data_IF_751679824539
#
_entry.id   IF_751679824539
#
_cell.length_a   1.000
_cell.length_b   1.000
_cell.length_c   1.000
_cell.angle_alpha   90.00
_cell.angle_beta   90.00
_cell.angle_gamma   90.00
#
_symmetry.space_group_name_H-M   'P 1'
#
loop_
_entity.id
_entity.type
_entity.pdbx_description
1 polymer ?
#
# COMPACT_ATOMS: atom_id res chain seq x y z
N UNK A 1 9.16 -12.80 -27.19
CA UNK A 1 9.41 -10.99 -27.35
C UNK A 1 8.11 -9.93 -26.69
N UNK A 2 6.74 -11.09 -27.30
CA UNK A 2 5.31 -10.52 -26.80
C UNK A 2 5.81 -10.76 -25.38
N UNK A 3 6.15 -12.02 -25.06
CA UNK A 3 6.18 -12.26 -23.54
C UNK A 3 7.53 -11.77 -22.69
N UNK A 4 7.98 -11.54 -23.19
CA UNK A 4 9.00 -10.64 -23.05
C UNK A 4 9.07 -9.48 -22.32
N UNK A 5 8.45 -8.58 -23.21
CA UNK A 5 8.01 -7.25 -22.80
C UNK A 5 6.93 -7.22 -21.50
N UNK A 6 5.74 -8.12 -21.54
CA UNK A 6 4.77 -8.25 -20.88
C UNK A 6 5.52 -8.37 -19.23
N UNK A 7 6.72 -9.43 -19.22
CA UNK A 7 7.17 -9.66 -18.24
C UNK A 7 7.84 -8.18 -17.88
N UNK A 8 8.72 -7.84 -18.85
CA UNK A 8 9.33 -6.34 -18.14
C UNK A 8 8.47 -5.65 -16.99
N UNK A 9 7.08 -5.13 -18.22
CA UNK A 9 6.21 -4.42 -17.63
C UNK A 9 5.82 -4.96 -16.38
N UNK A 10 5.82 -6.27 -15.98
CA UNK A 10 5.56 -6.74 -14.88
C UNK A 10 6.29 -6.80 -13.20
N UNK A 11 7.53 -6.55 -13.87
CA UNK A 11 8.83 -6.57 -13.42
C UNK A 11 9.12 -4.95 -12.52
N UNK A 12 9.03 -4.01 -13.77
CA UNK A 12 8.37 -2.96 -12.73
C UNK A 12 7.76 -2.16 -12.10
N UNK A 13 6.26 -3.08 -11.99
CA UNK A 13 5.22 -2.84 -11.09
C UNK A 13 5.94 -3.94 -9.74
N UNK A 14 6.55 -4.94 -10.11
CA UNK A 14 7.47 -5.43 -8.65
C UNK A 14 8.19 -5.01 -8.05
N UNK A 15 9.09 -4.10 -8.81
CA UNK A 15 9.95 -3.23 -8.22
C UNK A 15 9.46 -1.92 -7.88
N UNK A 16 8.30 -1.49 -7.87
CA UNK A 16 7.64 -0.57 -7.22
C UNK A 16 7.36 -0.65 -6.10
N UNK A 17 6.21 -2.16 -5.90
CA UNK A 17 6.43 -2.54 -4.77
C UNK A 17 6.80 -2.88 -3.32
N UNK A 18 8.55 -3.10 -4.41
CA UNK A 18 9.81 -3.44 -3.10
C UNK A 18 10.26 -1.90 -2.77
N UNK A 19 10.24 -1.16 -4.06
CA UNK A 19 10.84 0.23 -3.26
C UNK A 19 9.62 0.91 -2.30
N UNK A 20 8.37 0.96 -2.61
CA UNK A 20 7.37 1.11 -1.54
C UNK A 20 7.04 0.95 -0.68
N UNK A 21 7.50 -0.52 -0.48
CA UNK A 21 7.30 -0.86 1.16
C UNK A 21 8.79 -0.27 1.74
N UNK A 22 10.07 -0.49 1.19
CA UNK A 22 11.47 0.23 1.55
C UNK A 22 11.13 1.35 2.38
N UNK A 23 10.40 2.35 1.52
CA UNK A 23 10.05 3.59 2.09
C UNK A 23 9.55 3.32 3.25
N UNK A 24 8.48 2.83 3.46
CA UNK A 24 7.37 2.91 4.19
C UNK A 24 7.90 1.79 5.86
N UNK A 25 8.87 1.00 5.10
CA UNK A 25 8.82 -0.05 6.38
C UNK A 25 10.91 0.67 6.57
N UNK A 26 11.30 1.05 6.15
CA UNK A 26 12.68 1.43 6.60
C UNK A 26 13.97 0.28 6.12
N UNK A 27 13.05 -0.96 5.51
CA UNK A 27 13.98 -2.14 5.38
C UNK A 27 13.22 -2.93 4.24
N UNK A 28 14.10 -3.79 3.95
CA UNK A 28 14.02 -4.49 2.61
C UNK A 28 12.81 -5.35 2.64
N UNK A 29 11.67 -5.53 2.17
CA UNK A 29 10.30 -5.96 2.10
C UNK A 29 10.69 -7.78 2.14
N UNK A 30 11.88 -8.33 2.18
CA UNK A 30 11.33 -9.32 1.85
C UNK A 30 11.40 -10.39 3.47
N UNK A 31 11.96 -9.52 3.87
CA UNK A 31 11.50 -10.19 5.28
C UNK A 31 10.12 -9.55 6.08
N UNK A 32 9.71 -8.50 5.38
CA UNK A 32 8.21 -8.06 5.68
C UNK A 32 7.05 -8.57 5.04
N UNK A 33 7.74 -9.26 3.85
CA UNK A 33 6.16 -9.70 3.26
C UNK A 33 6.02 -11.98 3.91
N UNK A 34 7.52 -12.29 4.58
CA UNK A 34 7.62 -13.47 5.29
C UNK A 34 7.31 -13.37 6.10
N UNK A 35 6.81 -12.21 7.11
CA UNK A 35 6.76 -11.81 8.40
C UNK A 35 5.17 -11.74 7.89
N UNK A 36 4.60 -11.15 7.12
CA UNK A 36 3.17 -10.84 7.18
C UNK A 36 2.11 -11.89 7.16
N UNK A 37 2.79 -12.79 6.24
CA UNK A 37 2.35 -14.54 5.45
C UNK A 37 1.64 -13.72 4.38
N UNK A 38 1.50 -12.74 3.94
CA UNK A 38 0.63 -12.15 2.96
C UNK A 38 -0.91 -12.20 2.66
N UNK A 39 -1.45 -12.33 4.09
CA UNK A 39 -2.72 -12.47 4.81
C UNK A 39 -3.35 -11.67 4.57
N UNK A 40 -4.72 -11.87 4.30
CA UNK A 40 -6.10 -10.67 4.40
C UNK A 40 -6.05 -10.17 5.34
N UNK A 41 -4.93 -10.48 6.63
CA UNK A 41 -5.64 -10.04 7.92
C UNK A 41 -4.69 -9.59 8.41
N UNK A 42 -4.20 -8.43 7.84
CA UNK A 42 -3.45 -7.86 7.92
C UNK A 42 -4.02 -6.53 9.04
N UNK A 43 -3.35 -6.94 10.49
CA UNK A 43 -3.76 -6.14 11.40
C UNK A 43 -3.17 -4.79 11.15
N UNK A 44 -4.18 -3.67 11.39
CA UNK A 44 -3.70 -2.57 10.90
C UNK A 44 -3.02 -1.68 11.85
N UNK A 45 -2.89 -1.96 13.44
CA UNK A 45 -1.96 -2.03 14.60
C UNK A 45 -0.84 -2.39 14.27
N UNK A 46 -0.45 -3.66 13.91
CA UNK A 46 0.58 -4.57 13.87
C UNK A 46 1.26 -3.75 12.74
N UNK A 47 0.63 -3.27 11.90
CA UNK A 47 1.32 -2.70 10.32
C UNK A 47 1.53 -1.31 11.02
N UNK A 48 1.07 -0.70 11.45
CA UNK A 48 1.59 0.59 12.08
C UNK A 48 2.72 0.74 12.77
N UNK A 49 2.71 -0.58 13.80
CA UNK A 49 4.06 -0.44 14.63
C UNK A 49 5.28 -0.89 13.57
N UNK A 50 4.90 -1.86 12.68
CA UNK A 50 6.11 -1.55 11.80
C UNK A 50 6.80 -0.78 11.02
N UNK A 51 5.69 0.35 10.40
CA UNK A 51 6.58 1.62 9.87
C UNK A 51 8.01 2.22 10.42
N UNK A 52 8.62 2.49 9.35
CA UNK A 52 9.95 3.09 9.59
C UNK A 52 9.53 4.16 10.67
N UNK A 53 10.48 3.98 12.64
CA UNK A 53 10.14 4.71 13.17
C UNK A 53 11.21 6.05 13.34
N UNK A 54 12.02 6.09 12.39
CA UNK A 54 12.35 7.26 11.95
C UNK A 54 11.29 8.48 11.64
N UNK A 55 10.05 8.04 11.16
CA UNK A 55 9.20 9.18 10.63
C UNK A 55 8.46 9.14 11.73
N UNK A 56 7.82 10.53 11.97
CA UNK A 56 6.74 10.66 12.46
C UNK A 56 5.59 9.49 12.90
N UNK A 57 4.61 8.79 13.57
CA UNK A 57 3.79 7.91 13.24
C UNK A 57 2.63 8.63 12.67
N UNK A 58 2.06 7.83 11.37
CA UNK A 58 0.87 8.49 10.77
C UNK A 58 -0.33 8.60 11.73
N UNK A 59 -1.10 9.88 12.01
CA UNK A 59 -2.39 10.38 11.97
C UNK A 59 -3.67 10.06 10.75
N UNK A 60 -5.22 9.98 11.56
CA UNK A 60 -5.60 10.05 10.61
C UNK A 60 -5.78 11.63 9.85
N UNK A 61 -6.24 11.96 8.66
CA UNK A 61 -6.47 10.16 7.58
C UNK A 61 -5.29 10.24 6.99
N UNK A 62 -4.12 10.51 7.22
CA UNK A 62 -3.14 9.99 6.56
C UNK A 62 -2.88 8.59 7.04
N UNK A 63 -3.39 7.51 7.78
CA UNK A 63 -3.10 6.52 8.27
C UNK A 63 -3.92 5.30 7.35
N UNK A 64 -4.98 6.21 6.85
CA UNK A 64 -6.26 5.55 5.54
C UNK A 64 -5.37 5.27 4.40
N UNK A 65 -4.62 6.63 4.52
CA UNK A 65 -3.31 6.41 2.92
C UNK A 65 -2.59 5.40 3.17
N UNK A 66 -1.42 5.20 4.09
CA UNK A 66 -0.39 4.47 4.38
C UNK A 66 -0.98 3.05 4.28
N UNK A 67 -2.04 2.72 5.16
CA UNK A 67 -2.74 1.19 4.99
C UNK A 67 -2.81 1.20 3.14
N UNK A 68 -3.32 2.03 2.61
CA UNK A 68 -4.15 1.72 1.16
C UNK A 68 -2.77 1.42 0.37
N UNK A 69 -1.93 1.68 0.61
CA UNK A 69 -0.76 2.15 -0.48
C UNK A 69 0.42 0.96 -0.18
N UNK A 70 0.10 0.52 1.23
CA UNK A 70 0.93 -0.88 1.77
C UNK A 70 0.49 -2.27 0.84
N UNK A 71 -0.88 -2.13 1.12
CA UNK A 71 -1.78 -2.93 0.35
C UNK A 71 -1.77 -2.93 -1.37
N UNK A 72 -1.73 -2.18 -1.68
CA UNK A 72 -1.30 -1.60 -3.37
C UNK A 72 0.42 -2.82 -2.93
N UNK A 73 1.20 -2.05 -2.83
CA UNK A 73 2.43 -2.24 -3.25
C UNK A 73 2.90 -3.74 -2.75
N UNK A 74 1.50 -4.43 -1.37
CA UNK A 74 2.24 -5.97 -1.61
C UNK A 74 1.22 -6.22 -3.12
N UNK A 75 0.32 -6.30 -3.11
CA UNK A 75 -0.26 -6.80 -4.58
C UNK A 75 0.76 -7.01 -5.76
N UNK A 76 1.57 -5.38 -5.77
CA UNK A 76 2.69 -5.67 -6.55
C UNK A 76 3.78 -6.52 -6.45
N UNK A 77 3.75 -7.27 -5.61
CA UNK A 77 4.28 -8.49 -5.40
C UNK A 77 3.94 -9.48 -5.28
N UNK A 78 2.74 -9.74 -5.85
CA UNK A 78 2.50 -11.14 -6.13
C UNK A 78 3.36 -11.82 -7.01
N UNK A 79 3.64 -13.47 -6.83
CA UNK A 79 4.94 -13.83 -6.90
C UNK A 79 4.77 -14.20 -8.97
N UNK A 80 3.33 -14.53 -9.12
CA UNK A 80 3.27 -14.71 -10.55
C UNK A 80 2.99 -13.45 -11.11
N UNK A 81 3.77 -13.02 -12.46
CA UNK A 81 3.34 -11.78 -12.87
C UNK A 81 2.51 -11.35 -13.81
N UNK A 82 1.35 -12.39 -13.93
CA UNK A 82 0.57 -12.28 -14.65
C UNK A 82 -0.90 -11.61 -13.76
N UNK A 83 -0.38 -12.09 -12.55
CA UNK A 83 -1.29 -11.84 -11.51
C UNK A 83 -1.39 -10.69 -10.61
N UNK A 84 0.30 -9.35 -11.09
CA UNK A 84 0.30 -8.21 -10.55
C UNK A 84 -0.36 -7.72 -11.07
N UNK A 85 -1.04 -6.21 -11.02
CA UNK A 85 -1.97 -5.12 -11.63
C UNK A 85 -0.80 -4.67 -12.44
N UNK A 86 -1.16 -3.56 -13.27
CA UNK A 86 -0.43 -2.85 -14.03
C UNK A 86 -0.50 -1.92 -13.59
N UNK A 87 0.81 -0.79 -14.01
CA UNK A 87 0.95 0.30 -13.18
C UNK A 87 -0.14 1.50 -13.49
N UNK A 88 -0.68 0.97 -14.43
CA UNK A 88 -2.25 1.91 -14.90
C UNK A 88 -2.96 1.86 -13.67
N UNK A 89 -3.28 0.38 -13.45
CA UNK A 89 -4.28 0.29 -12.29
C UNK A 89 -3.97 0.45 -11.28
N UNK A 90 -2.09 0.32 -10.40
CA UNK A 90 -1.59 0.94 -9.76
C UNK A 90 -2.03 2.01 -9.48
N UNK A 91 -1.70 3.40 -10.41
CA UNK A 91 -1.57 4.57 -10.53
C UNK A 91 -3.25 5.41 -10.07
N UNK A 92 -4.18 4.38 -10.60
CA UNK A 92 -5.29 4.88 -10.47
C UNK A 92 -6.20 4.85 -8.76
N UNK A 93 -5.04 3.49 -8.20
CA UNK A 93 -5.89 2.87 -7.12
C UNK A 93 -4.76 4.14 -6.10
N UNK A 94 -3.91 5.15 -6.61
CA UNK A 94 -2.73 5.35 -5.57
C UNK A 94 -3.63 6.96 -5.58
N UNK A 95 -3.78 7.13 -6.90
CA UNK A 95 -5.15 8.45 -6.91
C UNK A 95 -6.38 8.21 -5.90
N UNK A 96 -7.18 6.81 -6.03
CA UNK A 96 -7.68 7.08 -5.04
C UNK A 96 -7.78 7.29 -3.51
N UNK A 97 -6.95 7.04 -3.62
CA UNK A 97 -6.47 6.50 -2.00
C UNK A 97 -6.47 8.53 -1.67
N UNK A 98 -5.54 8.66 -2.34
CA UNK A 98 -4.99 10.31 -2.24
C UNK A 98 -6.62 10.81 -1.79
N UNK A 99 -7.58 10.88 -2.87
CA UNK A 99 -8.79 11.06 -3.16
C UNK A 99 -9.61 11.02 -1.46
N UNK A 100 -9.68 9.59 -0.95
CA UNK A 100 -10.25 9.39 0.17
C UNK A 100 -9.69 9.94 1.49
N UNK A 101 -8.38 9.91 1.69
CA UNK A 101 -7.81 10.61 2.61
C UNK A 101 -8.06 12.43 2.35
N UNK A 102 -8.59 12.74 0.92
CA UNK A 102 -8.33 14.22 0.76
C UNK A 102 -9.58 14.62 1.15
N UNK A 103 -10.83 13.62 0.90
CA UNK A 103 -12.48 14.16 1.44
C UNK A 103 -12.26 14.46 3.01
N UNK A 104 -13.31 15.48 2.91
CA UNK A 104 -13.52 16.32 4.10
C UNK A 104 -14.49 15.41 5.16
N UNK A 105 -13.54 15.45 6.42
CA UNK A 105 -14.05 14.82 7.29
C UNK A 105 -15.65 14.97 8.29
N UNK A 106 -16.39 16.16 7.24
CA UNK A 106 -17.75 16.81 8.06
C UNK A 106 -18.66 15.99 8.16
N UNK A 107 -19.20 14.94 7.56
CA UNK A 107 -19.95 13.63 7.75
C UNK A 107 -19.42 13.28 9.08
N UNK A 108 -17.97 12.63 9.25
CA UNK A 108 -18.02 11.84 10.68
C UNK A 108 -18.27 12.70 12.13
N UNK A 109 -18.01 14.25 11.59
CA UNK A 109 -18.14 15.29 12.94
C UNK A 109 -19.88 15.23 12.77
N UNK A 110 -20.14 15.02 11.98
CA UNK A 110 -21.92 15.27 11.76
C UNK A 110 -22.38 13.96 12.87
N UNK A 111 -21.83 12.68 12.79
CA UNK A 111 -22.30 11.89 13.77
C UNK A 111 -21.98 12.43 14.80
N UNK A 112 -20.74 12.62 15.27
CA UNK A 112 -20.28 13.33 16.50
C UNK A 112 -21.23 13.72 17.17
N UNK A 113 -21.71 14.80 16.38
CA UNK A 113 -22.82 15.93 16.67
C UNK A 113 -24.53 15.24 16.90
N UNK A 114 -24.62 14.04 16.68
CA UNK A 114 -25.75 13.57 16.62
C UNK A 114 -26.06 13.28 18.62
N UNK A 115 -25.07 13.12 19.15
CA UNK A 115 -25.00 12.56 20.31
C UNK A 115 -25.19 13.71 21.42
#
# INVERSE_FOLDING_TARGET
>A
LAYTMEANEKCDVYSFGVLALEILFGEHPGDVTSSYGVTSTLDHMALLDRLDQRLPRPKSPTVVEVISIVKIAISCLTESPRFRPTMEEVAKELAMSSRLSSMPQTHTHMKDSTY
#
